data_IF_339915356145
#
_entry.id   IF_339915356145
#
_cell.length_a   1.000
_cell.length_b   1.000
_cell.length_c   1.000
_cell.angle_alpha   90.00
_cell.angle_beta   90.00
_cell.angle_gamma   90.00
#
_symmetry.space_group_name_H-M   'P 1'
#
loop_
_entity.id
_entity.type
_entity.pdbx_description
1 polymer ?
#
# COMPACT_ATOMS: atom_id res chain seq x y z
N UNK A 1 -9.41 -2.68 6.19
CA UNK A 1 -8.52 -2.35 5.16
C UNK A 1 -7.67 -2.90 4.71
N UNK A 2 -8.07 -2.67 3.13
CA UNK A 2 -6.97 -4.06 2.66
C UNK A 2 -5.94 -3.47 1.48
N UNK A 3 -4.65 -4.40 1.72
CA UNK A 3 -3.53 -3.60 0.95
C UNK A 3 -3.33 -4.70 -0.16
N UNK A 4 -2.86 -4.01 -1.28
CA UNK A 4 -2.09 -5.41 -2.37
C UNK A 4 -1.57 -4.77 -3.33
N UNK A 5 -0.23 -5.46 -3.85
CA UNK A 5 0.56 -5.33 -4.52
C UNK A 5 -0.48 -5.71 -5.99
N UNK A 6 -0.63 -5.13 -6.84
CA UNK A 6 -0.81 -5.72 -8.13
C UNK A 6 0.58 -6.69 -8.52
N UNK A 7 -0.28 -7.96 -9.44
CA UNK A 7 0.73 -8.97 -9.65
C UNK A 7 1.54 -9.26 -9.05
N UNK A 8 1.28 -9.35 -7.71
CA UNK A 8 2.03 -9.86 -6.38
C UNK A 8 1.92 -10.54 -5.78
N UNK A 9 1.04 -9.51 -5.08
CA UNK A 9 0.13 -10.01 -3.50
C UNK A 9 -0.78 -10.44 -3.84
N UNK A 10 -1.25 -11.72 -2.88
CA UNK A 10 -3.10 -11.20 -2.78
C UNK A 10 -3.41 -10.00 -2.30
N UNK A 11 -4.93 -9.53 -2.70
CA UNK A 11 -5.20 -8.62 -1.40
C UNK A 11 -5.24 -9.11 0.20
N UNK A 12 -5.05 -8.33 1.09
CA UNK A 12 -4.84 -8.70 2.38
C UNK A 12 -5.63 -7.97 3.23
N UNK A 13 -6.77 -8.29 4.00
CA UNK A 13 -7.67 -7.82 4.89
C UNK A 13 -6.82 -7.62 6.19
N UNK A 14 -6.94 -5.93 6.83
CA UNK A 14 -6.37 -5.75 8.18
C UNK A 14 -7.93 -5.11 8.85
N UNK A 15 -7.56 -5.25 10.06
CA UNK A 15 -9.03 -4.76 10.98
C UNK A 15 -8.33 -2.85 11.33
N UNK A 16 -7.02 -2.88 10.92
CA UNK A 16 -6.76 -1.65 11.77
C UNK A 16 -5.98 -0.63 10.54
N UNK A 17 -5.76 0.14 10.40
CA UNK A 17 -4.77 1.01 9.62
C UNK A 17 -3.32 0.97 9.60
N UNK A 18 -2.63 1.00 10.98
CA UNK A 18 -1.38 0.59 11.03
C UNK A 18 -0.86 -0.90 11.27
N UNK A 19 -1.61 -1.38 11.24
CA UNK A 19 -1.26 -3.39 10.62
C UNK A 19 -1.56 -2.90 9.58
N UNK A 20 -1.98 -2.57 8.52
CA UNK A 20 -2.14 -2.57 7.27
C UNK A 20 -0.87 -2.22 6.83
N UNK A 21 -0.72 -1.06 7.10
CA UNK A 21 0.60 0.08 6.62
C UNK A 21 2.01 -1.14 6.70
N UNK A 22 2.15 -1.77 8.08
CA UNK A 22 3.24 -2.28 8.21
C UNK A 22 3.35 -3.85 7.74
N UNK A 23 2.02 -4.64 7.40
CA UNK A 23 2.50 -5.01 6.51
C UNK A 23 2.64 -4.87 5.26
N UNK A 24 2.14 -4.12 4.63
CA UNK A 24 2.66 -3.67 3.43
C UNK A 24 3.96 -3.24 3.01
N UNK A 25 4.36 -2.73 4.55
CA UNK A 25 6.10 -2.31 3.86
C UNK A 25 6.81 -3.74 4.48
N UNK A 26 6.20 -4.34 4.94
CA UNK A 26 7.20 -5.63 5.06
C UNK A 26 7.16 -6.88 3.66
N UNK A 27 5.81 -6.04 2.68
CA UNK A 27 5.89 -6.87 1.43
C UNK A 27 6.72 -6.09 0.82
N UNK A 28 6.93 -4.97 0.65
CA UNK A 28 7.70 -4.43 -0.01
C UNK A 28 9.02 -4.46 0.16
N UNK A 29 9.70 -4.25 1.45
CA UNK A 29 10.85 -4.77 1.61
C UNK A 29 11.05 -5.71 1.17
N UNK A 30 10.27 -7.07 1.27
CA UNK A 30 10.85 -8.30 0.43
C UNK A 30 10.90 -8.56 -0.84
N UNK A 31 10.35 -7.22 -1.98
CA UNK A 31 10.86 -6.99 -3.30
C UNK A 31 12.23 -6.69 -3.41
N UNK A 32 13.01 -6.99 -4.68
CA UNK A 32 14.22 -6.66 -4.66
C UNK A 32 14.32 -4.67 -5.82
N UNK A 33 13.24 -4.15 -4.67
CA UNK A 33 13.20 -2.62 -5.34
C UNK A 33 14.38 -1.61 -5.50
N UNK A 34 14.80 -1.94 -4.53
CA UNK A 34 16.58 -0.77 -4.53
C UNK A 34 16.10 0.03 -3.49
N UNK A 35 17.34 0.72 -3.08
CA UNK A 35 17.50 1.48 -1.82
C UNK A 35 16.63 3.07 -2.10
N UNK A 36 16.33 3.07 -3.45
CA UNK A 36 15.29 4.39 -3.37
C UNK A 36 13.76 4.62 -3.28
N UNK A 37 13.42 3.41 -4.01
CA UNK A 37 11.65 2.98 -3.73
C UNK A 37 12.15 2.45 -2.37
N UNK A 38 12.52 1.79 -1.71
CA UNK A 38 12.78 1.37 -0.47
C UNK A 38 12.08 2.37 0.85
N UNK A 39 12.86 3.35 0.50
CA UNK A 39 12.66 4.63 1.29
C UNK A 39 11.75 5.41 1.28
N UNK A 40 11.47 5.78 -0.04
CA UNK A 40 10.36 6.30 -0.72
C UNK A 40 8.77 5.66 -0.02
N UNK A 41 8.74 4.61 -0.21
CA UNK A 41 7.88 3.43 0.40
C UNK A 41 7.77 3.39 2.25
N UNK A 42 9.04 3.49 2.62
CA UNK A 42 9.19 3.90 4.43
C UNK A 42 8.48 5.07 4.93
N UNK A 43 8.82 6.27 3.63
CA UNK A 43 8.12 7.23 3.97
C UNK A 43 6.76 7.48 4.30
N UNK A 44 6.06 7.10 2.67
CA UNK A 44 4.80 6.82 2.33
C UNK A 44 4.25 6.37 3.44
N UNK A 45 4.30 5.34 3.42
CA UNK A 45 3.26 4.31 4.20
C UNK A 45 4.04 4.13 5.76
N UNK A 46 4.87 4.69 6.22
CA UNK A 46 5.17 4.83 7.80
C UNK A 46 4.24 5.05 8.82
N UNK A 47 4.22 4.07 9.76
CA UNK A 47 2.76 4.14 10.80
C UNK A 47 2.89 5.67 11.68
N UNK A 48 3.47 6.69 11.18
CA UNK A 48 3.29 7.68 11.59
C UNK A 48 3.01 8.75 10.57
N UNK A 49 2.72 7.95 9.05
CA UNK A 49 1.59 8.84 8.49
C UNK A 49 0.67 8.33 8.25
N UNK A 50 -0.28 7.19 9.40
CA UNK A 50 -1.46 6.79 9.54
C UNK A 50 -2.74 7.83 9.34
N UNK A 51 -2.67 9.15 9.70
CA UNK A 51 -3.87 10.56 9.75
C UNK A 51 -3.67 10.76 8.48
N UNK A 52 -2.44 10.85 7.87
CA UNK A 52 -2.56 11.42 6.42
C UNK A 52 -3.16 10.59 5.35
N UNK A 53 -2.81 9.40 5.00
CA UNK A 53 -3.09 7.89 4.59
C UNK A 53 -4.64 7.99 5.12
N UNK A 54 -5.03 8.15 6.21
CA UNK A 54 -6.46 7.71 6.78
C UNK A 54 -7.17 8.75 5.85
N UNK A 55 -7.27 10.34 6.08
CA UNK A 55 -7.66 10.90 5.08
C UNK A 55 -7.96 11.09 4.00
N UNK A 56 -6.68 10.52 3.02
CA UNK A 56 -6.79 9.92 1.77
C UNK A 56 -7.65 9.10 1.21
N UNK A 57 -7.83 8.36 2.20
CA UNK A 57 -8.79 7.10 1.84
C UNK A 57 -10.44 7.30 2.39
N UNK A 58 -10.39 8.43 3.51
CA UNK A 58 -11.85 8.73 3.88
C UNK A 58 -12.03 9.25 2.35
N UNK A 59 -10.88 10.56 1.65
CA UNK A 59 -11.69 11.52 0.78
C UNK A 59 -12.01 10.96 -0.57
N UNK A 60 -10.71 10.03 -1.06
CA UNK A 60 -10.36 9.29 -2.08
C UNK A 60 -10.80 7.92 -2.16
N UNK A 61 -11.38 7.00 -1.25
CA UNK A 61 -11.51 6.04 -1.37
C UNK A 61 -10.38 5.04 -1.00
N UNK A 62 -9.02 5.67 -1.64
CA UNK A 62 -7.87 4.03 -1.79
C UNK A 62 -6.40 5.48 -1.70
N UNK A 63 -5.28 4.80 -1.66
CA UNK A 63 -3.96 5.56 -1.68
C UNK A 63 -3.72 4.33 -2.46
N UNK A 64 -2.68 4.78 -3.58
CA UNK A 64 -2.21 4.17 -4.68
C UNK A 64 -0.91 4.77 -5.05
N UNK A 65 0.08 4.03 -5.07
CA UNK A 65 1.18 4.03 -5.53
C UNK A 65 2.08 3.22 -6.50
N UNK A 66 3.14 3.49 -7.42
CA UNK A 66 3.70 2.26 -8.18
C UNK A 66 5.23 1.91 -7.37
N UNK A 67 5.51 0.20 -7.59
CA UNK A 67 6.35 0.16 -7.27
C UNK A 67 6.79 -0.73 -8.64
N UNK A 68 8.62 -0.79 -8.76
CA UNK A 68 8.55 -0.74 -10.12
C UNK A 68 9.92 -2.52 -9.36
N UNK A 69 9.71 -3.47 -10.54
CA UNK A 69 10.25 -4.47 -10.67
C UNK A 69 11.20 -4.33 -11.92
N UNK A 70 12.35 -3.66 -11.60
CA UNK A 70 12.71 -3.61 -13.58
C UNK A 70 12.23 -2.63 -14.24
N UNK A 71 11.84 -2.51 -15.22
CA UNK A 71 10.99 -1.89 -15.68
C UNK A 71 9.38 -1.86 -16.06
N UNK A 72 8.84 -3.46 -14.68
CA UNK A 72 7.52 -3.51 -14.67
C UNK A 72 6.76 -2.14 -13.75
N UNK A 73 5.77 -1.54 -13.90
CA UNK A 73 5.35 -1.15 -12.59
C UNK A 73 4.08 -1.92 -12.53
N UNK A 74 3.86 -2.26 -10.77
CA UNK A 74 3.19 -2.89 -10.10
C UNK A 74 2.28 -1.26 -9.63
N UNK A 75 1.28 -1.36 -9.42
CA UNK A 75 0.35 -0.48 -8.14
C UNK A 75 -0.11 -1.25 -7.16
N UNK A 76 0.57 -0.14 -5.89
CA UNK A 76 0.26 -0.65 -4.77
C UNK A 76 -0.97 0.35 -4.42
N UNK A 77 -1.72 -0.92 -3.46
CA UNK A 77 -3.06 0.05 -3.43
C UNK A 77 -3.35 -0.26 -1.49
N UNK A 78 -3.54 0.87 -0.95
CA UNK A 78 -4.31 0.18 0.15
C UNK A 78 -5.89 1.31 0.39
N UNK A 79 -6.97 0.45 0.53
CA UNK A 79 -8.18 1.21 0.29
C UNK A 79 -9.25 0.21 1.44
N UNK A 80 -10.76 0.47 1.15
CA UNK A 80 -11.35 0.11 2.59
C UNK A 80 -12.17 -0.81 1.99
N UNK A 81 -12.62 -2.17 2.18
CA UNK A 81 -12.86 -3.27 2.01
C UNK A 81 -14.08 -3.26 0.51
N UNK A 82 -15.30 -2.22 1.13
CA UNK A 82 -16.08 -1.76 -0.03
C UNK A 82 -15.91 -1.24 -0.78
N UNK A 83 -14.95 -0.24 -1.17
CA UNK A 83 -14.51 0.61 -2.15
C UNK A 83 -14.39 -0.41 -3.18
N UNK A 84 -13.93 -1.61 -3.52
CA UNK A 84 -13.98 -1.98 -4.71
C UNK A 84 -15.16 -2.88 -5.06
N UNK A 85 -16.02 -2.80 -4.60
CA UNK A 85 -17.01 -3.36 -4.66
C UNK A 85 -17.65 -2.68 -6.16
N UNK A 86 -18.40 -3.33 -6.56
CA UNK A 86 -18.80 -3.45 -7.82
C UNK A 86 -18.63 -3.12 -8.97
N UNK A 87 -18.54 -3.15 -9.78
CA UNK A 87 -18.32 -2.95 -10.83
C UNK A 87 -19.17 -3.12 -11.73
#
# INVERSE_FOLDING_TARGET
>A
MVVEIKGITEPAQFAKLPDALSALLASLRALPLGIEQLEYFDELFDPGSVQRIGHRIVAYGEVRALAFLGLTPHVVKVYTAGHEAPR
#
